data_IF_898484225833
#
_entry.id   IF_898484225833
#
_cell.length_a   1.000
_cell.length_b   1.000
_cell.length_c   1.000
_cell.angle_alpha   90.00
_cell.angle_beta   90.00
_cell.angle_gamma   90.00
#
_symmetry.space_group_name_H-M   'P 1'
#
loop_
_entity.id
_entity.type
_entity.pdbx_description
1 polymer ?
#
# COMPACT_ATOMS: atom_id res chain seq x y z
N UNK A 1 23.02 10.44 -9.71
CA UNK A 1 22.00 10.56 -9.64
C UNK A 1 20.99 10.00 -9.21
N UNK A 2 20.53 10.34 -8.25
CA UNK A 2 19.05 9.90 -7.19
C UNK A 2 18.36 8.80 -7.21
N UNK A 3 18.28 7.57 -7.14
CA UNK A 3 16.83 6.77 -7.91
C UNK A 3 16.39 6.49 -6.55
N UNK A 4 14.95 6.19 -6.06
CA UNK A 4 14.44 5.82 -5.16
C UNK A 4 13.70 4.27 -5.31
N UNK A 5 14.30 3.27 -4.02
CA UNK A 5 13.88 1.90 -4.27
C UNK A 5 12.93 1.50 -3.70
N UNK A 6 12.76 2.60 -2.21
CA UNK A 6 12.06 1.84 -1.42
C UNK A 6 10.66 3.14 -0.90
N UNK A 7 9.50 2.78 -1.06
CA UNK A 7 8.41 3.61 -0.18
C UNK A 7 7.89 2.98 0.87
N UNK A 8 7.90 3.84 2.08
CA UNK A 8 6.76 3.46 3.02
C UNK A 8 5.82 4.36 3.40
N UNK A 9 4.63 4.16 3.14
CA UNK A 9 3.47 4.98 3.93
C UNK A 9 3.04 4.48 4.73
N UNK A 10 2.26 5.60 5.82
CA UNK A 10 1.95 5.47 7.05
C UNK A 10 0.61 5.84 6.75
N UNK A 11 -0.28 4.61 7.35
CA UNK A 11 -1.99 4.37 6.69
C UNK A 11 -2.40 4.39 5.70
N UNK A 12 -2.99 2.77 5.93
CA UNK A 12 -3.49 2.13 4.73
C UNK A 12 -4.60 2.18 4.95
N UNK A 13 -5.42 3.37 5.01
CA UNK A 13 -6.45 3.71 4.26
C UNK A 13 -6.67 4.41 2.67
N UNK A 14 -8.32 4.62 2.57
CA UNK A 14 -8.96 5.11 1.23
C UNK A 14 -7.92 5.67 0.16
N UNK A 15 -6.67 6.77 1.15
CA UNK A 15 -5.54 7.07 -0.42
C UNK A 15 -4.64 6.07 -0.09
N UNK A 16 -4.04 5.93 0.73
CA UNK A 16 -2.62 5.51 1.26
C UNK A 16 -2.61 4.00 0.37
N UNK A 17 -3.21 3.25 0.62
CA UNK A 17 -3.89 1.81 0.01
C UNK A 17 -3.57 1.66 -1.52
N UNK A 18 -4.93 2.29 -2.14
CA UNK A 18 -4.73 2.31 -3.54
C UNK A 18 -3.97 3.34 -4.37
N UNK A 19 -3.36 4.22 -3.76
CA UNK A 19 -1.74 5.22 -4.45
C UNK A 19 -1.33 3.79 -4.07
N UNK A 20 -0.47 3.35 -2.90
CA UNK A 20 0.82 2.82 -2.77
C UNK A 20 0.60 1.52 -3.51
N UNK A 21 -0.75 0.83 -3.89
CA UNK A 21 -1.02 -0.69 -4.71
C UNK A 21 -0.63 -0.15 -6.49
N UNK A 22 -0.78 1.14 -6.48
CA UNK A 22 -0.61 1.66 -7.98
C UNK A 22 0.41 1.68 -8.52
N UNK A 23 1.25 2.39 -7.55
CA UNK A 23 2.63 2.57 -7.74
C UNK A 23 3.37 1.63 -7.23
N UNK A 24 3.23 0.21 -6.71
CA UNK A 24 4.09 -1.07 -6.75
C UNK A 24 3.76 -1.56 -8.15
N UNK A 25 2.22 -1.32 -8.41
CA UNK A 25 1.98 -2.03 -9.85
C UNK A 25 2.63 -1.34 -11.36
N UNK A 26 3.44 -0.13 -11.63
CA UNK A 26 3.27 0.84 -12.09
C UNK A 26 5.16 0.87 -12.23
N UNK A 27 5.53 0.64 -10.95
CA UNK A 27 6.83 0.74 -11.07
C UNK A 27 7.53 -0.29 -10.30
N UNK A 28 7.45 -1.58 -11.33
CA UNK A 28 8.25 -3.20 -10.34
C UNK A 28 9.13 -3.17 -9.69
N UNK A 29 10.55 -2.14 -10.02
CA UNK A 29 11.75 -1.56 -9.00
C UNK A 29 11.84 -0.81 -7.84
N UNK A 30 10.53 -0.86 -7.52
CA UNK A 30 9.98 0.15 -6.32
C UNK A 30 9.48 -0.52 -5.20
N UNK A 31 10.11 -0.91 -3.99
CA UNK A 31 9.77 -1.73 -2.99
C UNK A 31 8.08 -0.62 -2.38
N UNK A 32 7.12 -1.27 -1.90
CA UNK A 32 6.12 0.36 -1.49
C UNK A 32 5.77 -1.13 -0.18
N UNK A 33 6.20 -0.53 0.70
CA UNK A 33 4.99 -1.16 1.97
C UNK A 33 4.31 0.02 3.03
N UNK A 34 2.92 -0.37 2.84
CA UNK A 34 1.87 0.33 3.45
C UNK A 34 1.84 -0.21 4.78
N UNK A 35 2.02 0.54 5.76
CA UNK A 35 1.62 0.00 7.54
C UNK A 35 0.97 0.98 8.05
N UNK A 36 0.08 0.61 8.93
CA UNK A 36 -1.15 0.93 9.79
C UNK A 36 -0.72 0.66 11.15
N UNK A 37 -1.62 1.18 11.85
CA UNK A 37 -1.69 1.01 13.47
C UNK A 37 -2.74 -0.37 13.35
N UNK A 38 -3.84 -0.26 12.99
CA UNK A 38 -4.74 -0.74 12.90
C UNK A 38 -4.21 -2.21 12.11
N UNK A 39 -3.97 -3.07 13.07
CA UNK A 39 -3.14 -4.58 12.79
C UNK A 39 -4.51 -5.30 12.32
N UNK A 40 -6.43 -5.34 12.32
CA UNK A 40 -6.82 -5.73 11.75
C UNK A 40 -7.23 -5.31 9.97
N UNK A 41 -7.08 -3.92 9.75
CA UNK A 41 -7.09 -3.50 8.59
C UNK A 41 -5.69 -3.96 7.94
N UNK A 42 -4.53 -4.15 8.18
CA UNK A 42 -3.35 -4.82 7.93
C UNK A 42 -3.39 -6.20 7.63
N UNK A 43 -4.12 -7.15 8.12
CA UNK A 43 -5.03 -8.22 8.42
C UNK A 43 -5.49 -7.96 7.14
N UNK A 44 -6.97 -7.63 6.38
CA UNK A 44 -7.40 -7.61 5.83
C UNK A 44 -6.60 -7.17 4.58
N UNK A 45 -6.12 -6.16 4.50
CA UNK A 45 -5.19 -6.36 3.03
C UNK A 45 -4.39 -6.99 2.62
N UNK A 46 -4.16 -8.08 3.60
CA UNK A 46 -3.01 -9.56 2.82
C UNK A 46 -4.21 -10.69 3.08
N UNK A 47 -5.67 -10.45 2.36
CA UNK A 47 -6.41 -11.69 2.46
C UNK A 47 -7.47 -11.53 1.31
N UNK A 48 -7.68 -12.41 0.95
CA UNK A 48 -8.95 -11.88 -0.96
C UNK A 48 -9.94 -10.98 -0.50
N UNK A 49 -10.45 -10.71 0.70
CA UNK A 49 -11.04 -9.78 1.19
C UNK A 49 -10.58 -8.31 1.41
N UNK A 50 -10.31 -7.20 0.45
CA UNK A 50 -9.62 -6.05 0.75
C UNK A 50 -10.63 -5.32 1.40
N UNK A 51 -9.92 -4.00 2.62
CA UNK A 51 -10.83 -3.76 3.80
C UNK A 51 -11.49 -2.79 3.13
N UNK A 52 -11.52 -2.24 1.57
CA UNK A 52 -12.13 -0.67 0.61
C UNK A 52 -12.81 -1.25 -0.25
N UNK A 53 -13.55 -0.94 -1.34
CA UNK A 53 -14.36 -1.52 -2.25
C UNK A 53 -14.01 -0.15 -2.88
N UNK A 54 -13.24 0.02 -3.78
CA UNK A 54 -13.14 1.49 -4.55
C UNK A 54 -14.31 1.29 -5.76
N UNK A 55 -14.74 2.82 -6.25
CA UNK A 55 -15.73 2.92 -6.97
C UNK A 55 -15.37 3.11 -8.23
#
# INVERSE_FOLDING_TARGET
MFQIKRICCIGAGYVGGPTCSVIAHMCPEITVTVVDVNESRIKAWNSDTLPIYEV
#
